data_IF_692782048574
#
_entry.id   IF_692782048574
#
_cell.length_a   1.000
_cell.length_b   1.000
_cell.length_c   1.000
_cell.angle_alpha   90.00
_cell.angle_beta   90.00
_cell.angle_gamma   90.00
#
_symmetry.space_group_name_H-M   'P 1'
#
loop_
_entity.id
_entity.type
_entity.pdbx_description
1 polymer ?
#
# COMPACT_ATOMS: atom_id res chain seq x y z
N UNK A 1 0.03 -27.62 0.67
CA UNK A 1 1.23 -26.58 0.54
C UNK A 1 0.47 -26.00 -0.56
N UNK A 2 0.15 -24.57 -0.66
CA UNK A 2 -0.55 -23.94 -1.87
C UNK A 2 0.78 -23.65 -2.69
N UNK A 3 0.70 -24.35 -4.07
CA UNK A 3 1.31 -24.28 -4.38
C UNK A 3 2.49 -22.88 -5.12
N UNK A 4 1.06 -21.83 -5.06
CA UNK A 4 1.61 -20.43 -5.61
C UNK A 4 2.60 -19.68 -4.99
N UNK A 5 2.35 -19.81 -4.00
CA UNK A 5 2.93 -18.96 -2.31
C UNK A 5 4.78 -19.41 -2.30
N UNK A 6 5.03 -20.06 -3.91
CA UNK A 6 6.43 -19.93 -3.74
C UNK A 6 6.84 -18.81 -4.71
N UNK A 7 6.01 -18.48 -5.32
CA UNK A 7 6.01 -17.39 -6.38
C UNK A 7 6.74 -18.25 -7.70
N UNK A 8 7.13 -16.94 -8.67
CA UNK A 8 7.68 -17.05 -10.09
C UNK A 8 8.59 -16.49 -10.18
N UNK A 9 9.84 -17.07 -9.71
CA UNK A 9 11.23 -16.90 -10.07
C UNK A 9 12.07 -16.16 -11.10
N UNK A 10 10.92 -16.59 -12.44
CA UNK A 10 11.03 -16.14 -13.65
C UNK A 10 10.77 -15.18 -14.30
N UNK A 11 9.92 -14.33 -12.96
CA UNK A 11 9.51 -13.13 -13.35
C UNK A 11 10.77 -12.14 -12.61
N UNK A 12 10.53 -11.13 -13.78
CA UNK A 12 11.35 -9.95 -12.66
C UNK A 12 10.54 -8.82 -11.96
N UNK A 13 10.90 -8.61 -10.87
CA UNK A 13 10.32 -7.63 -9.66
C UNK A 13 10.12 -6.06 -10.43
N UNK A 14 8.72 -5.97 -10.04
CA UNK A 14 8.78 -4.50 -10.85
C UNK A 14 9.21 -3.11 -9.75
N UNK A 15 10.35 -2.48 -10.48
CA UNK A 15 10.64 -1.18 -9.78
C UNK A 15 10.07 -0.30 -9.09
N UNK A 16 9.80 -0.18 -7.89
CA UNK A 16 8.99 0.84 -7.72
C UNK A 16 8.44 2.22 -8.34
N UNK A 17 9.91 2.57 -8.54
CA UNK A 17 9.47 3.83 -9.01
C UNK A 17 9.30 4.36 -10.39
N UNK A 18 9.38 2.92 -11.17
CA UNK A 18 8.66 3.02 -12.55
C UNK A 18 7.38 2.70 -12.66
N UNK A 19 6.48 2.40 -11.72
CA UNK A 19 5.30 2.75 -11.37
C UNK A 19 4.34 3.84 -11.62
N UNK A 20 3.36 3.97 -12.91
CA UNK A 20 2.95 5.17 -12.89
C UNK A 20 1.31 5.09 -12.44
N UNK A 21 0.58 6.65 -12.54
CA UNK A 21 -0.49 6.68 -11.76
C UNK A 21 -1.61 5.49 -12.90
N UNK A 22 -2.56 4.63 -12.40
CA UNK A 22 -3.89 3.74 -12.97
C UNK A 22 -3.61 2.41 -12.38
N UNK A 23 -3.83 1.92 -13.02
CA UNK A 23 -3.68 0.04 -12.68
C UNK A 23 -2.59 -0.63 -13.69
N UNK A 24 -2.04 -1.40 -12.55
CA UNK A 24 -0.13 -1.69 -13.28
C UNK A 24 -0.62 -3.20 -12.74
N UNK A 25 0.10 -4.18 -13.65
CA UNK A 25 0.15 -5.54 -13.43
C UNK A 25 1.66 -5.41 -12.88
N UNK A 26 1.95 -5.77 -11.62
CA UNK A 26 3.13 -5.34 -11.11
C UNK A 26 3.60 -7.02 -10.60
N UNK A 27 5.21 -7.17 -10.16
CA UNK A 27 5.92 -8.35 -9.39
C UNK A 27 6.59 -7.92 -7.91
N UNK A 28 6.15 -8.48 -7.63
CA UNK A 28 6.32 -7.60 -5.82
C UNK A 28 8.08 -8.41 -5.07
N UNK A 29 8.46 -8.61 -4.73
CA UNK A 29 9.83 -9.06 -4.22
C UNK A 29 9.07 -9.20 -2.76
N UNK A 30 8.17 -10.41 -2.34
CA UNK A 30 8.05 -10.82 -1.41
C UNK A 30 9.14 -11.52 -0.22
N UNK A 31 8.87 -10.77 0.75
CA UNK A 31 10.00 -11.72 1.30
C UNK A 31 9.72 -13.32 2.31
N UNK A 32 8.21 -13.62 2.29
CA UNK A 32 7.87 -14.75 2.41
C UNK A 32 7.97 -15.80 1.25
N UNK A 33 7.32 -15.12 0.22
CA UNK A 33 6.85 -16.04 -0.85
C UNK A 33 7.32 -15.66 -2.44
N UNK A 34 8.66 -15.02 -2.37
CA UNK A 34 9.44 -14.71 -3.38
C UNK A 34 8.72 -14.01 -4.30
N UNK A 35 8.80 -14.05 -5.77
CA UNK A 35 8.28 -12.63 -6.71
C UNK A 35 7.20 -13.58 -6.82
N UNK A 36 6.09 -12.59 -6.77
CA UNK A 36 4.79 -12.69 -6.62
C UNK A 36 3.82 -11.43 -7.29
N UNK A 37 3.17 -11.70 -8.55
CA UNK A 37 2.17 -11.36 -9.13
C UNK A 37 1.01 -10.21 -8.41
N UNK A 38 0.46 -9.01 -8.66
CA UNK A 38 -0.72 -8.25 -8.18
C UNK A 38 -1.09 -7.32 -9.34
N UNK A 39 -1.97 -6.53 -8.84
CA UNK A 39 -2.70 -5.48 -9.86
C UNK A 39 -2.11 -4.24 -8.44
N UNK A 40 -1.78 -3.36 -8.85
CA UNK A 40 -1.32 -2.19 -7.82
C UNK A 40 -1.78 -0.67 -8.94
N UNK A 41 -3.06 -0.59 -8.31
CA UNK A 41 -3.95 0.95 -8.71
C UNK A 41 -2.99 1.99 -8.19
N UNK A 42 -2.36 2.64 -8.67
CA UNK A 42 -1.72 3.74 -8.12
C UNK A 42 -2.52 5.20 -8.26
N UNK A 43 -2.35 5.90 -6.89
CA UNK A 43 -3.00 7.46 -7.43
C UNK A 43 -4.73 7.29 -7.88
N UNK A 44 -5.37 6.34 -7.10
CA UNK A 44 -6.46 6.58 -6.40
C UNK A 44 -7.34 7.37 -6.15
N UNK A 45 -7.93 8.35 -6.05
CA UNK A 45 -8.49 9.42 -5.05
C UNK A 45 -10.22 8.86 -5.01
N UNK A 46 -10.35 9.42 -3.69
CA UNK A 46 -11.17 9.50 -2.98
C UNK A 46 -11.89 10.75 -2.37
N UNK A 47 -13.19 10.91 -2.56
CA UNK A 47 -13.21 12.58 -2.06
C UNK A 47 -13.87 12.64 -1.01
N UNK A 48 -13.18 13.26 -0.06
CA UNK A 48 -14.12 13.61 0.95
C UNK A 48 -15.25 14.25 1.03
N UNK A 49 -16.36 14.43 2.45
CA UNK A 49 -17.46 15.45 2.25
C UNK A 49 -17.13 16.78 1.58
N UNK A 50 -16.03 17.33 1.98
CA UNK A 50 -15.72 18.85 1.70
C UNK A 50 -15.21 18.90 0.41
N UNK A 51 -15.17 17.80 -0.41
CA UNK A 51 -14.40 18.11 -1.91
C UNK A 51 -13.04 17.51 -1.75
N UNK A 52 -11.98 18.06 -1.10
CA UNK A 52 -10.93 17.31 -0.89
C UNK A 52 -10.91 15.79 -1.29
N UNK A 53 -9.79 15.72 -2.27
CA UNK A 53 -9.30 14.56 -2.83
C UNK A 53 -7.91 14.20 -1.89
N UNK A 54 -8.31 12.82 -0.96
CA UNK A 54 -7.26 11.80 -0.92
C UNK A 54 -6.65 10.91 -1.79
N UNK A 55 -5.22 10.19 -1.72
CA UNK A 55 -4.77 9.95 -2.84
C UNK A 55 -4.15 8.38 -1.84
N UNK A 56 -4.59 7.37 -2.77
CA UNK A 56 -4.26 6.14 -2.23
C UNK A 56 -3.66 5.16 -3.52
N UNK A 57 -3.15 3.94 -2.71
CA UNK A 57 -2.91 2.63 -3.71
C UNK A 57 -3.18 1.82 -3.30
N UNK A 58 -3.94 0.76 -4.16
CA UNK A 58 -4.85 -0.60 -4.01
C UNK A 58 -3.90 -1.55 -4.30
N UNK A 59 -3.59 -2.19 -3.10
CA UNK A 59 -2.84 -3.69 -3.84
C UNK A 59 -3.63 -4.76 -3.64
N UNK A 60 -3.91 -5.50 -4.65
CA UNK A 60 -4.91 -6.75 -4.88
C UNK A 60 -5.18 -7.90 -6.01
N UNK A 61 -5.31 -9.27 -5.33
CA UNK A 61 -5.00 -10.22 -6.20
C UNK A 61 -5.08 -9.61 -7.86
N UNK A 62 -4.96 -10.40 -8.56
CA UNK A 62 -4.88 -10.70 -10.22
C UNK A 62 -5.97 -11.31 -10.60
N UNK A 63 -7.18 -11.25 -10.21
CA UNK A 63 -7.96 -12.08 -10.16
C UNK A 63 -9.37 -11.53 -10.11
N UNK A 64 -10.23 -12.00 -10.74
CA UNK A 64 -11.90 -11.66 -9.99
C UNK A 64 -11.96 -12.22 -8.21
N UNK A 65 -12.93 -11.43 -7.75
CA UNK A 65 -13.24 -11.95 -6.57
C UNK A 65 -13.64 -10.50 -5.04
N UNK A 66 -14.01 -10.93 -4.04
CA UNK A 66 -13.98 -10.23 -2.83
C UNK A 66 -13.37 -10.75 -2.06
N UNK A 67 -12.45 -9.74 -1.28
CA UNK A 67 -11.13 -10.11 -0.55
C UNK A 67 -11.34 -9.14 0.42
N UNK A 68 -11.08 -9.89 1.75
CA UNK A 68 -10.42 -8.88 2.97
C UNK A 68 -9.85 -7.91 3.10
N UNK A 69 -10.18 -6.49 3.40
CA UNK A 69 -8.77 -5.42 3.16
C UNK A 69 -8.29 -5.31 4.73
N UNK A 70 -6.93 -4.94 4.39
CA UNK A 70 -6.25 -4.30 5.23
C UNK A 70 -5.48 -3.02 4.87
N UNK A 71 -5.40 -2.17 5.97
CA UNK A 71 -5.65 -0.33 5.47
C UNK A 71 -4.75 -0.04 6.21
N UNK A 72 -3.76 0.88 6.12
CA UNK A 72 -3.16 1.61 6.90
C UNK A 72 -2.88 3.50 6.55
N UNK A 73 -3.06 4.04 7.12
CA UNK A 73 -3.53 5.50 6.70
C UNK A 73 -2.22 6.00 7.49
N UNK A 74 -1.26 7.39 6.59
CA UNK A 74 -0.52 8.31 7.59
C UNK A 74 -0.35 9.26 6.75
N UNK A 75 0.64 10.25 7.13
CA UNK A 75 1.29 11.67 6.37
C UNK A 75 2.50 11.29 5.71
N UNK A 76 3.04 10.88 5.86
CA UNK A 76 4.67 9.88 5.72
C UNK A 76 4.59 10.11 3.96
N UNK A 77 3.98 9.64 3.46
CA UNK A 77 4.39 9.23 1.93
C UNK A 77 3.58 7.87 1.53
N UNK A 78 2.85 7.90 0.88
CA UNK A 78 2.39 6.44 0.35
C UNK A 78 3.18 5.78 -0.41
N UNK A 79 3.97 6.51 -1.35
CA UNK A 79 5.04 5.73 -2.32
C UNK A 79 6.39 5.94 -1.84
N UNK A 80 6.32 6.16 -0.60
CA UNK A 80 8.12 5.93 0.06
C UNK A 80 8.10 4.36 -0.18
N UNK A 81 9.61 4.65 -0.93
CA UNK A 81 10.36 3.26 -0.49
C UNK A 81 10.94 2.95 0.41
N UNK A 82 10.99 1.58 1.52
CA UNK A 82 11.46 1.52 2.67
C UNK A 82 12.87 1.52 2.32
N UNK A 83 13.64 3.07 3.34
CA UNK A 83 15.04 2.66 3.69
C UNK A 83 15.47 2.09 4.98
N UNK A 84 14.70 1.76 5.95
CA UNK A 84 15.26 1.41 7.23
C UNK A 84 15.46 0.06 6.94
N UNK A 85 15.41 -0.96 5.76
CA UNK A 85 15.85 -2.30 5.35
C UNK A 85 17.58 -1.81 5.35
N UNK A 86 17.94 -1.14 5.56
CA UNK A 86 19.46 -0.90 4.93
C UNK A 86 20.17 0.27 5.96
N UNK A 87 19.73 0.37 7.00
CA UNK A 87 20.02 1.66 7.76
C UNK A 87 20.87 1.57 8.51
N UNK A 88 21.72 0.41 9.16
CA UNK A 88 21.81 -0.76 10.16
C UNK A 88 23.57 0.40 11.10
N UNK A 89 24.12 0.79 9.58
CA UNK A 89 25.33 2.10 10.01
C UNK A 89 24.77 3.49 10.88
N UNK A 90 23.93 3.80 9.95
CA UNK A 90 23.12 5.03 10.57
C UNK A 90 22.45 4.88 12.26
N UNK A 91 21.32 3.77 11.79
CA UNK A 91 20.80 3.65 13.14
C UNK A 91 20.60 2.23 13.41
N UNK A 92 22.05 1.09 14.18
CA UNK A 92 22.10 -0.16 14.22
C UNK A 92 20.74 -0.03 15.93
N UNK A 93 20.44 0.13 16.29
CA UNK A 93 19.13 -0.21 17.30
C UNK A 93 17.93 -0.22 16.20
N UNK A 94 17.71 -0.43 15.50
CA UNK A 94 16.55 -0.47 14.77
C UNK A 94 16.13 -2.02 14.62
N UNK A 95 17.51 -3.13 14.58
CA UNK A 95 17.03 -4.55 14.26
C UNK A 95 16.94 -4.62 12.70
N UNK A 96 16.14 -6.41 12.90
CA UNK A 96 16.14 -6.42 11.22
C UNK A 96 14.79 -6.29 10.81
N UNK A 97 14.48 -5.82 10.08
CA UNK A 97 13.35 -5.36 9.56
C UNK A 97 13.24 -5.69 8.26
N UNK A 98 12.58 -7.05 7.57
CA UNK A 98 12.65 -7.53 6.20
C UNK A 98 11.20 -7.00 5.60
N UNK A 99 10.98 -6.70 4.69
CA UNK A 99 9.75 -6.21 3.95
C UNK A 99 10.29 -5.90 2.29
N UNK A 100 8.96 -5.94 1.62
CA UNK A 100 9.36 -5.78 0.42
C UNK A 100 9.63 -4.41 -0.36
N UNK A 101 9.80 -4.16 -1.44
CA UNK A 101 10.56 -2.71 -1.98
C UNK A 101 9.47 -1.50 -1.81
N UNK A 102 7.78 -2.35 -1.69
CA UNK A 102 6.61 -1.75 -1.88
C UNK A 102 5.90 -1.51 -0.78
N UNK A 103 6.70 -2.04 0.56
CA UNK A 103 6.09 -1.51 1.89
C UNK A 103 6.75 -0.06 2.50
N UNK A 104 5.90 1.03 2.31
CA UNK A 104 5.99 2.39 3.05
C UNK A 104 6.86 2.18 4.68
N UNK A 105 7.68 2.76 5.03
CA UNK A 105 8.12 2.84 6.88
C UNK A 105 6.33 2.38 7.43
N UNK A 106 6.39 1.44 8.90
CA UNK A 106 4.87 1.44 9.03
C UNK A 106 3.90 0.44 8.58
N UNK A 107 4.01 0.44 7.70
CA UNK A 107 2.79 -0.18 6.86
C UNK A 107 2.62 -1.80 6.62
N UNK A 108 1.37 -2.53 5.96
CA UNK A 108 1.39 -3.57 5.72
C UNK A 108 2.31 -4.24 4.56
N UNK A 109 3.09 -4.86 4.53
CA UNK A 109 3.31 -5.52 3.65
C UNK A 109 2.61 -6.23 2.37
N UNK A 110 2.40 -5.30 1.33
CA UNK A 110 1.33 -6.44 0.67
C UNK A 110 2.23 -7.86 -0.60
N UNK A 111 3.70 -7.46 -0.22
CA UNK A 111 3.90 -8.57 -0.76
C UNK A 111 3.78 -10.30 0.25
N UNK A 112 3.11 -9.50 1.86
CA UNK A 112 2.80 -10.69 2.69
C UNK A 112 0.99 -10.79 2.51
N UNK A 113 0.45 -9.93 2.29
CA UNK A 113 -1.12 -10.25 2.51
C UNK A 113 -2.17 -10.37 1.36
N UNK A 114 -1.05 -9.67 0.35
CA UNK A 114 -1.98 -10.07 -0.81
C UNK A 114 -1.51 -11.46 -1.52
N UNK A 115 -0.80 -12.45 -1.33
CA UNK A 115 -0.65 -13.59 -2.01
C UNK A 115 -1.25 -14.44 -0.77
N UNK A 116 -2.10 -14.13 0.34
CA UNK A 116 -2.81 -14.71 1.36
C UNK A 116 -4.28 -13.99 1.28
N UNK A 117 -4.36 -13.68 -0.19
CA UNK A 117 -6.12 -13.16 -0.51
C UNK A 117 -6.74 -12.09 0.05
N UNK A 118 -5.90 -11.07 0.32
CA UNK A 118 -6.05 -10.06 0.66
C UNK A 118 -5.76 -8.59 -0.04
N UNK A 119 -6.43 -7.82 0.04
CA UNK A 119 -6.21 -6.71 -0.55
C UNK A 119 -5.45 -5.44 0.49
N UNK A 120 -4.78 -4.76 0.27
CA UNK A 120 -3.68 -3.62 0.66
C UNK A 120 -4.23 -2.30 0.16
N UNK A 121 -4.84 -1.36 1.23
CA UNK A 121 -5.15 -0.14 0.62
C UNK A 121 -4.15 0.55 1.71
N UNK A 122 -2.90 1.55 0.68
CA UNK A 122 -2.15 2.76 1.31
C UNK A 122 -2.91 3.73 1.22
N UNK A 123 -3.15 4.44 2.26
CA UNK A 123 -3.72 6.27 2.57
C UNK A 123 -3.00 7.54 2.83
N UNK A 124 -2.92 8.42 1.36
CA UNK A 124 -1.70 9.24 2.25
C UNK A 124 -3.51 10.28 2.79
N UNK A 125 -3.36 10.50 4.19
CA UNK A 125 -4.32 11.27 4.74
C UNK A 125 -3.95 12.90 4.14
N UNK A 126 -5.28 13.43 4.41
CA UNK A 126 -5.03 14.78 4.10
C UNK A 126 -3.77 15.87 4.12
N UNK A 127 -3.60 16.66 3.51
CA UNK A 127 -2.37 17.52 3.13
C UNK A 127 -1.01 16.97 3.16
N UNK A 128 -0.89 15.49 2.76
CA UNK A 128 0.18 14.64 2.27
C UNK A 128 -0.07 14.32 0.75
N UNK A 129 1.08 13.40 0.29
CA UNK A 129 0.79 13.52 -1.20
C UNK A 129 0.07 14.70 -2.24
N UNK A 130 0.21 14.44 -2.95
CA UNK A 130 -0.92 15.62 -4.11
C UNK A 130 -2.02 16.60 -3.20
N UNK A 131 -2.38 15.88 -1.92
CA UNK A 131 -3.32 16.40 -0.97
C UNK A 131 -2.66 17.97 -0.51
N UNK A 132 -3.67 19.09 -0.62
CA UNK A 132 -2.76 20.64 -0.24
C UNK A 132 -3.86 21.27 0.60
N UNK A 133 -4.64 20.09 1.56
CA UNK A 133 -5.60 20.30 2.19
C UNK A 133 -4.82 20.58 3.62
N UNK A 134 -5.41 20.83 4.75
CA UNK A 134 -4.44 21.33 5.95
C UNK A 134 -4.58 19.93 6.35
N UNK A 135 -3.03 19.79 6.59
CA UNK A 135 -2.54 18.84 7.82
C UNK A 135 -2.29 18.71 8.93
N UNK A 136 -3.27 17.84 10.11
CA UNK A 136 -3.58 18.17 11.47
C UNK A 136 -3.02 16.44 12.07
N UNK A 137 -2.08 16.19 12.07
CA UNK A 137 -1.63 15.27 12.79
C UNK A 137 -2.22 14.55 13.68
N UNK A 138 -2.89 13.22 14.23
CA UNK A 138 -3.64 12.71 15.24
C UNK A 138 -4.90 14.12 15.85
N UNK A 139 -5.12 14.04 15.23
CA UNK A 139 -6.31 15.15 14.60
C UNK A 139 -7.70 14.26 14.70
N UNK A 140 -9.39 15.28 15.17
CA UNK A 140 -10.44 14.05 14.98
C UNK A 140 -10.62 14.49 13.32
N UNK A 141 -10.69 15.40 12.53
CA UNK A 141 -10.36 16.05 11.45
C UNK A 141 -9.84 14.82 10.24
N UNK A 142 -8.45 14.25 11.25
CA UNK A 142 -7.70 12.96 10.30
C UNK A 142 -8.80 11.84 10.24
N UNK A 143 -8.72 12.01 11.69
CA UNK A 143 -9.73 10.65 11.71
C UNK A 143 -10.74 10.21 11.06
N UNK A 144 -11.40 11.73 10.68
CA UNK A 144 -13.04 11.46 10.04
C UNK A 144 -12.76 11.32 9.22
N UNK A 145 -11.39 12.19 7.91
CA UNK A 145 -11.03 11.64 6.62
C UNK A 145 -10.98 10.47 6.38
N UNK A 146 -9.97 9.64 7.62
CA UNK A 146 -9.88 7.83 7.25
C UNK A 146 -11.05 7.67 7.39
N UNK A 147 -12.34 7.08 8.39
CA UNK A 147 -13.23 7.07 8.15
C UNK A 147 -13.86 7.19 6.89
N UNK A 148 -14.27 7.60 6.22
CA UNK A 148 -14.57 8.07 4.96
C UNK A 148 -14.27 7.04 3.90
N UNK A 149 -12.62 7.06 3.97
CA UNK A 149 -11.67 6.01 3.39
C UNK A 149 -11.94 4.70 3.36
N UNK A 150 -12.67 3.88 4.79
CA UNK A 150 -12.92 2.67 5.22
C UNK A 150 -14.26 2.22 4.46
N UNK A 151 -14.97 3.30 4.35
CA UNK A 151 -16.69 3.14 3.98
C UNK A 151 -16.85 3.78 2.68
N UNK A 152 -15.60 3.96 1.99
CA UNK A 152 -15.41 3.53 0.40
C UNK A 152 -15.04 2.94 -0.07
N UNK A 153 -13.79 2.15 0.35
CA UNK A 153 -13.47 0.84 0.55
C UNK A 153 -14.64 -0.21 0.41
N UNK A 154 -15.43 -0.29 1.32
CA UNK A 154 -16.50 -1.26 1.65
C UNK A 154 -17.26 -1.14 0.66
N UNK A 155 -17.77 0.10 -0.14
CA UNK A 155 -18.15 -0.07 -1.38
C UNK A 155 -17.76 -0.19 -2.71
N UNK A 156 -16.49 0.15 -2.82
CA UNK A 156 -15.70 0.33 -3.98
C UNK A 156 -14.58 -0.67 -4.03
N UNK A 157 -14.08 -1.52 -3.16
CA UNK A 157 -13.43 -2.37 -3.46
C UNK A 157 -13.57 -3.77 -3.07
N UNK A 158 -14.47 -4.01 -2.69
CA UNK A 158 -15.62 -5.16 -1.76
C UNK A 158 -16.56 -5.48 -3.37
N UNK A 159 -16.78 -4.60 -3.63
CA UNK A 159 -17.97 -5.44 -4.56
C UNK A 159 -16.89 -5.79 -6.01
#
# INVERSE_FOLDING_TARGET
MNQHLLGNPKLTVTHVNEVKAGINHIVVDSVQYGNQEMIMEKDVTVEMRDGEKLYINIFRPNKDGKFPVVMSADTYGKDNKPKITNMGALWPTLGAIPTSSFTPEESPDPGFWVPNDYVVVKVALRGSDKSKGVLSPWSKREAEDYYEVIEWAAKSVME
#
